data_IF_602676410105
#
_entry.id   IF_602676410105
#
_cell.length_a   1.000
_cell.length_b   1.000
_cell.length_c   1.000
_cell.angle_alpha   90.00
_cell.angle_beta   90.00
_cell.angle_gamma   90.00
#
_symmetry.space_group_name_H-M   'P 1'
#
loop_
_entity.id
_entity.type
_entity.pdbx_description
1 polymer ?
#
# COMPACT_ATOMS: atom_id res chain seq x y z
N UNK A 1 24.32 -51.37 35.58
CA UNK A 1 24.63 -50.12 35.68
C UNK A 1 24.88 -49.82 34.06
N UNK A 2 24.46 -48.83 33.43
CA UNK A 2 23.68 -48.45 31.83
C UNK A 2 22.69 -48.88 31.77
N UNK A 3 21.58 -48.39 31.80
CA UNK A 3 20.51 -47.92 30.80
C UNK A 3 19.54 -46.91 31.77
N UNK A 4 20.10 -45.20 31.80
CA UNK A 4 18.95 -44.21 32.60
C UNK A 4 19.72 -42.64 32.03
N UNK A 5 19.71 -42.54 30.93
CA UNK A 5 20.39 -41.19 30.40
C UNK A 5 19.93 -41.20 28.70
N UNK A 6 19.06 -41.38 28.47
CA UNK A 6 18.58 -40.57 27.10
C UNK A 6 16.93 -40.29 26.90
N UNK A 7 16.45 -39.51 27.94
CA UNK A 7 15.25 -38.76 27.67
C UNK A 7 14.75 -37.72 27.98
N UNK A 8 15.83 -36.56 28.27
CA UNK A 8 15.49 -35.62 28.40
C UNK A 8 16.28 -34.39 27.80
N UNK A 9 16.61 -34.83 26.47
CA UNK A 9 17.27 -33.82 25.59
C UNK A 9 16.55 -33.18 24.35
N UNK A 10 14.85 -32.79 24.40
CA UNK A 10 14.57 -32.72 23.15
C UNK A 10 12.88 -32.01 23.44
N UNK A 11 12.93 -31.05 24.55
CA UNK A 11 11.84 -30.28 24.90
C UNK A 11 12.30 -28.68 24.87
N UNK A 12 13.49 -28.73 24.75
CA UNK A 12 13.79 -27.21 24.51
C UNK A 12 14.45 -26.49 23.13
N UNK A 13 13.58 -26.52 22.15
CA UNK A 13 13.65 -25.39 21.10
C UNK A 13 12.37 -25.51 20.50
N UNK A 14 11.34 -25.57 20.83
CA UNK A 14 9.69 -24.68 20.14
C UNK A 14 9.21 -23.51 21.15
N UNK A 15 10.03 -22.83 20.82
CA UNK A 15 8.75 -20.87 21.42
C UNK A 15 7.66 -21.52 20.46
N UNK A 16 6.71 -21.83 21.17
CA UNK A 16 5.45 -21.46 20.72
C UNK A 16 5.26 -20.04 19.92
N UNK A 17 5.38 -20.48 18.35
CA UNK A 17 4.40 -19.36 18.07
C UNK A 17 3.21 -18.63 17.98
N UNK A 18 2.94 -18.10 19.34
CA UNK A 18 1.95 -17.48 19.76
C UNK A 18 1.03 -16.55 18.40
N UNK A 19 -0.35 -17.33 18.08
CA UNK A 19 -1.29 -17.02 17.36
C UNK A 19 -1.26 -15.02 18.35
N UNK A 20 -1.59 -14.44 17.31
CA UNK A 20 -1.42 -12.77 17.64
C UNK A 20 -2.60 -12.25 17.08
N UNK A 21 -3.34 -11.40 17.66
CA UNK A 21 -4.35 -10.27 17.22
C UNK A 21 -3.33 -9.21 16.69
N UNK A 22 -3.53 -8.45 16.35
CA UNK A 22 -3.01 -7.10 15.16
C UNK A 22 -3.48 -6.21 14.64
N UNK A 23 -3.83 -5.00 15.33
CA UNK A 23 -4.44 -4.18 15.02
C UNK A 23 -3.86 -2.55 14.52
N UNK A 24 -4.48 -2.38 13.34
CA UNK A 24 -4.18 -1.04 12.19
C UNK A 24 -5.03 -0.25 12.26
N UNK A 25 -4.99 0.88 12.49
CA UNK A 25 -6.10 1.79 12.57
C UNK A 25 -5.38 2.79 11.15
N UNK A 26 -6.58 2.58 9.68
CA UNK A 26 -5.46 3.05 8.33
C UNK A 26 -6.80 4.25 8.45
N UNK A 27 -6.94 5.34 8.43
CA UNK A 27 -7.41 6.61 7.85
C UNK A 27 -7.60 6.48 5.92
N UNK A 28 -8.60 6.68 5.41
CA UNK A 28 -8.14 7.32 3.91
C UNK A 28 -8.66 8.92 4.16
N UNK A 29 -7.05 9.54 3.22
CA UNK A 29 -7.24 10.91 3.55
C UNK A 29 -7.04 11.30 1.74
N UNK A 30 -7.81 12.62 1.89
CA UNK A 30 -7.61 13.58 0.51
C UNK A 30 -6.31 14.13 0.92
N UNK A 31 -5.23 13.90 0.06
CA UNK A 31 -3.56 14.85 0.18
C UNK A 31 -3.40 15.03 -1.54
N UNK A 32 -2.75 16.51 -1.36
CA UNK A 32 -1.52 16.73 -2.84
C UNK A 32 -0.14 16.02 -2.70
N UNK A 33 0.13 15.13 -3.74
CA UNK A 33 0.99 14.39 -3.74
C UNK A 33 1.90 15.18 -4.82
N UNK A 34 3.36 15.73 -5.01
CA UNK A 34 4.18 15.76 -5.63
C UNK A 34 5.47 14.97 -6.24
N UNK A 35 5.10 14.40 -7.34
CA UNK A 35 5.97 13.39 -8.15
C UNK A 35 7.33 13.75 -8.41
N UNK A 36 7.76 14.96 -7.95
CA UNK A 36 9.34 15.43 -8.42
C UNK A 36 9.55 16.11 -6.94
N UNK A 37 9.17 16.06 -6.13
CA UNK A 37 8.86 17.02 -4.68
C UNK A 37 10.87 17.01 -4.47
N UNK A 38 11.47 16.64 -5.13
CA UNK A 38 12.88 16.51 -4.60
C UNK A 38 13.51 17.94 -6.09
N UNK A 39 13.72 19.43 -4.75
CA UNK A 39 14.42 20.24 -5.37
C UNK A 39 16.18 20.28 -6.43
N UNK A 40 16.50 19.36 -6.34
CA UNK A 40 17.69 19.18 -6.80
C UNK A 40 17.70 18.73 -7.97
N UNK A 41 18.81 19.25 -9.45
CA UNK A 41 18.57 18.41 -10.75
C UNK A 41 19.21 17.13 -10.36
N UNK A 42 18.80 16.61 -10.97
CA UNK A 42 19.28 14.99 -11.46
C UNK A 42 20.00 14.78 -12.50
N UNK A 43 20.78 13.84 -12.99
CA UNK A 43 21.63 13.89 -14.23
C UNK A 43 20.69 12.30 -14.55
N UNK A 44 19.83 12.44 -15.13
CA UNK A 44 18.88 10.89 -15.64
C UNK A 44 19.67 10.57 -16.89
N UNK A 45 19.60 9.21 -16.88
CA UNK A 45 20.21 8.38 -17.59
C UNK A 45 18.93 8.40 -19.02
N UNK A 46 19.26 9.09 -19.98
CA UNK A 46 18.64 9.06 -21.63
C UNK A 46 17.41 9.88 -21.65
N UNK A 47 17.26 11.13 -20.07
CA UNK A 47 15.99 11.65 -20.09
C UNK A 47 16.87 13.40 -20.21
N UNK A 48 16.59 14.08 -21.29
CA UNK A 48 16.88 15.66 -21.16
C UNK A 48 15.42 16.31 -20.39
N UNK A 49 15.91 17.72 -20.48
CA UNK A 49 14.55 18.44 -19.89
C UNK A 49 13.10 18.43 -20.48
N UNK A 50 13.27 18.59 -21.76
CA UNK A 50 12.05 18.45 -22.68
C UNK A 50 11.05 17.26 -22.39
N UNK A 51 11.74 16.28 -22.21
CA UNK A 51 11.19 14.94 -21.92
C UNK A 51 10.75 14.72 -20.75
N UNK A 52 11.67 15.64 -19.77
CA UNK A 52 10.76 15.75 -18.48
C UNK A 52 9.60 16.94 -18.68
N UNK A 53 9.94 17.56 -19.05
CA UNK A 53 8.66 18.79 -18.99
C UNK A 53 7.25 18.60 -19.92
N UNK A 54 7.81 17.07 -20.04
CA UNK A 54 6.31 16.67 -20.89
C UNK A 54 4.95 16.21 -19.70
N UNK A 55 6.00 15.67 -18.75
CA UNK A 55 5.44 14.94 -17.42
C UNK A 55 5.15 16.06 -16.48
N UNK A 56 6.29 16.89 -16.19
CA UNK A 56 6.41 17.48 -14.76
C UNK A 56 5.97 19.03 -15.23
N UNK A 57 6.02 19.71 -16.26
CA UNK A 57 5.32 20.96 -16.45
C UNK A 57 3.93 21.42 -16.18
N UNK A 58 3.60 22.64 -15.34
CA UNK A 58 2.35 23.07 -15.39
C UNK A 58 2.04 24.10 -16.45
N UNK A 59 0.94 24.12 -17.20
CA UNK A 59 0.73 24.80 -18.45
C UNK A 59 -1.28 25.38 -18.26
N UNK A 60 -1.23 26.24 -19.15
CA UNK A 60 -2.96 26.08 -20.12
C UNK A 60 -3.12 24.81 -19.75
N UNK A 61 -2.92 23.76 -20.21
CA UNK A 61 -3.31 22.76 -20.60
C UNK A 61 -3.09 21.66 -20.10
N UNK A 62 -2.06 21.38 -18.64
CA UNK A 62 -0.97 20.42 -18.24
C UNK A 62 -1.45 20.71 -17.05
N UNK A 63 -1.44 19.84 -16.16
CA UNK A 63 -1.66 20.28 -14.54
C UNK A 63 -0.08 19.55 -14.03
N UNK A 64 1.08 19.05 -14.35
CA UNK A 64 2.00 19.44 -14.00
C UNK A 64 2.41 17.97 -12.70
N UNK A 65 3.28 18.41 -12.03
CA UNK A 65 4.07 17.43 -11.45
C UNK A 65 3.03 17.00 -10.09
N UNK A 66 2.08 17.37 -9.96
CA UNK A 66 1.18 17.58 -8.63
C UNK A 66 -0.06 17.49 -8.50
N UNK A 67 -0.47 16.11 -7.65
CA UNK A 67 -1.91 15.73 -8.31
C UNK A 67 -2.83 15.74 -6.52
N UNK A 68 -3.93 15.81 -6.93
CA UNK A 68 -4.29 15.35 -5.76
C UNK A 68 -5.10 14.14 -5.38
N UNK A 69 -4.82 13.36 -4.36
CA UNK A 69 -4.91 11.82 -4.45
C UNK A 69 -5.70 11.97 -3.56
N UNK A 70 -6.16 10.18 -3.09
CA UNK A 70 -6.79 9.26 -2.14
C UNK A 70 -5.47 8.69 -1.44
N UNK A 71 -4.95 8.80 0.15
CA UNK A 71 -4.14 7.57 0.17
C UNK A 71 -4.54 7.17 1.65
N UNK A 72 -3.54 6.08 2.20
CA UNK A 72 -3.91 5.36 3.16
C UNK A 72 -3.09 5.94 3.84
N UNK A 73 -3.26 6.17 5.29
CA UNK A 73 -2.32 6.59 6.37
C UNK A 73 -2.77 5.97 7.94
N UNK A 74 -1.71 5.66 8.02
CA UNK A 74 -1.55 4.51 9.79
C UNK A 74 -1.96 5.96 10.80
N UNK A 75 -2.66 5.25 11.73
CA UNK A 75 -2.91 6.18 12.84
C UNK A 75 -2.54 5.08 14.32
N UNK A 76 -2.38 5.96 14.87
CA UNK A 76 -2.03 5.08 16.64
C UNK A 76 -3.16 4.51 17.30
N UNK A 77 -4.56 4.35 17.01
CA UNK A 77 -5.56 4.35 17.67
C UNK A 77 -6.65 4.43 16.59
N UNK A 78 -8.14 4.20 17.25
CA UNK A 78 -9.43 4.11 16.78
C UNK A 78 -9.56 5.59 17.13
N UNK A 79 -8.96 6.64 17.94
CA UNK A 79 -9.22 8.15 18.04
C UNK A 79 -8.94 8.87 16.62
N UNK A 80 -8.31 8.30 15.70
CA UNK A 80 -7.34 8.97 14.28
C UNK A 80 -7.15 10.29 14.75
N UNK A 81 -6.55 10.27 15.52
CA UNK A 81 -5.84 12.13 16.26
C UNK A 81 -4.45 11.70 15.75
N UNK A 82 -3.54 10.75 16.36
CA UNK A 82 -1.82 11.06 15.69
C UNK A 82 -1.67 9.52 14.61
N UNK A 83 -1.10 10.65 13.57
CA UNK A 83 0.04 9.40 12.44
C UNK A 83 0.66 9.15 12.93
N UNK A 84 0.81 7.72 12.59
CA UNK A 84 2.27 6.71 12.34
C UNK A 84 2.61 7.28 11.30
N UNK A 85 4.36 7.79 11.63
CA UNK A 85 5.25 8.14 10.63
C UNK A 85 5.80 6.72 9.50
N UNK A 86 5.76 6.88 8.38
CA UNK A 86 5.94 6.35 7.45
C UNK A 86 7.86 6.35 6.80
N UNK A 87 8.27 5.46 6.72
CA UNK A 87 9.47 5.72 5.79
C UNK A 87 9.39 6.72 4.85
N UNK A 88 10.44 7.54 4.60
CA UNK A 88 10.37 8.46 3.31
C UNK A 88 10.19 7.75 2.15
N UNK A 89 11.03 6.57 2.09
CA UNK A 89 11.19 5.92 0.68
C UNK A 89 9.58 5.00 0.52
N UNK A 90 8.79 4.75 1.17
CA UNK A 90 7.77 4.47 0.80
C UNK A 90 6.62 5.13 -0.14
N UNK A 91 7.21 6.84 -0.50
CA UNK A 91 5.85 6.95 -1.39
C UNK A 91 5.23 7.22 -1.39
N UNK A 92 3.98 7.41 -1.58
CA UNK A 92 2.50 7.48 -1.76
C UNK A 92 1.96 6.09 -1.22
N UNK A 93 2.65 4.88 -1.27
CA UNK A 93 2.10 3.88 -0.70
C UNK A 93 1.31 3.82 0.91
N UNK A 94 0.16 2.98 0.82
CA UNK A 94 -0.27 2.40 2.04
C UNK A 94 1.08 2.33 2.86
N UNK A 95 0.40 2.11 4.63
CA UNK A 95 1.20 1.98 6.07
C UNK A 95 1.55 0.25 5.58
N UNK A 96 2.88 -0.30 5.88
CA UNK A 96 2.77 -1.61 5.94
C UNK A 96 1.98 -2.57 6.78
N UNK A 97 1.89 -3.74 6.30
CA UNK A 97 0.76 -4.27 7.43
C UNK A 97 1.96 -5.16 7.08
N UNK A 98 2.08 -6.11 8.53
CA UNK A 98 2.91 -7.26 8.99
C UNK A 98 1.71 -8.17 9.51
N UNK A 99 1.82 -9.77 9.23
CA UNK A 99 1.49 -10.46 10.12
C UNK A 99 1.97 -12.07 9.94
N UNK A 100 2.26 -13.09 11.09
CA UNK A 100 2.92 -14.09 10.59
C UNK A 100 1.67 -15.12 10.86
N UNK A 101 2.18 -16.06 10.01
CA UNK A 101 0.81 -17.43 9.52
C UNK A 101 0.23 -17.65 11.31
N UNK A 102 -0.62 -17.83 11.13
CA UNK A 102 -1.55 -18.21 12.42
C UNK A 102 -1.94 -16.75 13.28
N UNK A 103 -1.19 -15.74 12.33
CA UNK A 103 -2.39 -13.85 13.37
C UNK A 103 -3.57 -14.04 12.66
N UNK A 104 -4.60 -13.21 13.78
CA UNK A 104 -5.28 -12.25 13.11
C UNK A 104 -5.00 -11.09 13.16
N UNK A 105 -5.59 -10.28 11.95
CA UNK A 105 -5.68 -9.10 11.32
C UNK A 105 -6.56 -7.94 11.62
N UNK A 106 -6.91 -7.16 12.24
CA UNK A 106 -7.73 -6.22 12.07
C UNK A 106 -7.46 -4.78 12.17
N UNK A 107 -7.60 -4.66 10.76
CA UNK A 107 -7.65 -3.16 9.98
C UNK A 107 -8.91 -2.46 10.29
N UNK A 108 -8.80 -1.68 11.30
CA UNK A 108 -9.71 -0.56 11.70
C UNK A 108 -9.92 0.91 10.42
N UNK A 109 -10.44 0.64 9.87
CA UNK A 109 -10.33 1.75 8.81
C UNK A 109 -11.36 3.07 8.96
N UNK A 110 -11.02 4.33 8.71
CA UNK A 110 -11.69 5.03 9.08
C UNK A 110 -11.60 5.69 6.95
N UNK A 111 -13.39 6.35 6.33
CA UNK A 111 -13.15 7.05 5.48
C UNK A 111 -12.94 8.49 5.69
N UNK A 112 -12.33 9.19 5.29
CA UNK A 112 -12.20 10.55 5.62
C UNK A 112 -12.00 11.36 4.48
N UNK A 113 -12.23 10.80 3.19
CA UNK A 113 -12.39 11.30 1.66
C UNK A 113 -13.98 12.15 1.36
N UNK A 114 -13.85 12.59 0.15
CA UNK A 114 -15.03 12.83 -0.17
C UNK A 114 -15.94 12.29 -1.13
N UNK A 115 -15.45 10.87 -1.34
CA UNK A 115 -16.30 9.53 -1.77
C UNK A 115 -15.76 8.31 -1.10
N UNK A 116 -17.31 7.32 -1.46
CA UNK A 116 -16.96 6.05 -1.04
C UNK A 116 -15.80 5.04 -1.46
N UNK A 117 -15.11 4.66 -0.79
CA UNK A 117 -13.95 3.79 -0.65
C UNK A 117 -13.69 2.37 0.56
N UNK A 118 -12.98 1.74 -0.12
CA UNK A 118 -12.88 -0.12 0.90
C UNK A 118 -11.54 0.19 1.27
N UNK A 119 -11.40 -1.09 1.85
CA UNK A 119 -10.07 -2.27 2.37
C UNK A 119 -10.26 -3.21 1.73
N UNK A 120 -9.09 -3.81 0.23
CA UNK A 120 -9.40 -5.39 0.26
C UNK A 120 -8.15 -5.78 0.35
N UNK A 121 -7.85 -6.93 0.85
CA UNK A 121 -6.37 -7.19 0.57
C UNK A 121 -6.27 -8.35 0.06
N UNK A 122 -4.55 -8.84 -0.46
CA UNK A 122 -4.71 -9.99 -1.36
C UNK A 122 -3.49 -11.22 -0.55
N UNK A 123 -3.63 -12.69 -0.87
CA UNK A 123 -2.81 -13.69 -0.17
C UNK A 123 -3.53 -13.52 1.90
N UNK A 124 -4.15 -13.20 1.64
CA UNK A 124 -5.29 -13.77 3.32
C UNK A 124 -6.43 -14.23 3.42
N UNK A 125 -6.84 -15.09 4.37
CA UNK A 125 -8.69 -15.15 4.16
C UNK A 125 -9.20 -14.37 4.79
N UNK A 126 -9.84 -14.01 4.06
CA UNK A 126 -11.44 -13.60 4.92
C UNK A 126 -12.66 -13.87 4.32
N UNK A 127 -13.60 -13.73 5.28
CA UNK A 127 -14.97 -14.04 4.98
C UNK A 127 -15.61 -12.71 3.89
N UNK A 128 -17.29 -12.72 3.71
CA UNK A 128 -17.34 -12.16 2.99
C UNK A 128 -18.15 -11.03 3.40
N UNK A 129 -18.50 -10.57 4.72
CA UNK A 129 -18.31 -9.46 5.12
C UNK A 129 -16.69 -8.49 5.78
N UNK A 130 -15.81 -9.15 4.98
CA UNK A 130 -14.72 -8.75 5.48
C UNK A 130 -13.62 -8.49 3.54
N UNK A 131 -14.40 -8.77 2.80
CA UNK A 131 -14.01 -8.48 1.73
C UNK A 131 -13.20 -7.67 1.10
N UNK A 132 -14.55 -6.20 0.79
CA UNK A 132 -14.00 -4.89 0.73
C UNK A 132 -14.18 -4.73 -0.86
N UNK A 133 -15.10 -5.31 -1.37
CA UNK A 133 -14.99 -5.42 -2.98
C UNK A 133 -16.41 -5.67 -3.32
N UNK A 134 -16.83 -4.46 -3.84
CA UNK A 134 -18.60 -4.69 -4.91
C UNK A 134 -18.57 -5.09 -5.69
N UNK A 135 -19.50 -6.64 -5.76
CA UNK A 135 -19.79 -6.88 -7.42
C UNK A 135 -20.84 -7.94 -6.65
N UNK A 136 -21.76 -8.30 -7.86
CA UNK A 136 -22.89 -9.47 -7.97
C UNK A 136 -22.59 -10.46 -6.93
N UNK A 137 -22.64 -11.00 -5.72
CA UNK A 137 -21.91 -11.76 -5.02
C UNK A 137 -22.67 -12.82 -4.32
N UNK A 138 -24.46 -12.16 -4.43
CA UNK A 138 -25.46 -12.60 -3.96
C UNK A 138 -25.54 -12.43 -2.19
N UNK A 139 -24.47 -11.59 -1.80
CA UNK A 139 -24.66 -10.94 -0.19
C UNK A 139 -25.89 -10.38 -0.07
N UNK A 140 -26.33 -10.01 0.84
CA UNK A 140 -27.41 -8.61 1.27
C UNK A 140 -26.98 -8.58 3.05
N UNK A 141 -27.76 -7.53 3.01
CA UNK A 141 -26.96 -6.23 4.55
C UNK A 141 -25.84 -6.85 4.69
N UNK A 142 -26.19 -7.03 6.40
CA UNK A 142 -24.40 -6.44 7.18
C UNK A 142 -23.19 -7.16 6.26
N UNK A 143 -23.46 -7.93 5.01
CA UNK A 143 -22.55 -9.05 4.53
C UNK A 143 -22.36 -7.96 3.28
N UNK A 144 -22.69 -6.71 3.29
CA UNK A 144 -22.42 -5.85 1.97
C UNK A 144 -21.76 -4.24 3.07
N UNK A 145 -21.97 -4.26 4.01
CA UNK A 145 -21.30 -2.91 4.72
C UNK A 145 -19.98 -2.85 5.01
N UNK A 146 -18.86 -3.07 4.74
CA UNK A 146 -17.31 -3.88 3.86
C UNK A 146 -17.05 -3.87 2.38
N UNK A 147 -17.87 -3.85 1.55
CA UNK A 147 -18.11 -3.23 0.31
C UNK A 147 -18.34 -1.95 -0.02
N UNK A 148 -18.34 -1.09 0.35
CA UNK A 148 -18.68 0.43 0.51
C UNK A 148 -19.16 1.68 2.01
N UNK A 149 -17.49 1.71 2.19
CA UNK A 149 -17.59 2.43 3.56
C UNK A 149 -17.67 4.10 3.18
N UNK A 150 -18.65 4.73 2.89
CA UNK A 150 -18.45 6.23 2.68
C UNK A 150 -18.18 7.44 3.76
N UNK A 151 -18.11 8.67 3.13
CA UNK A 151 -17.49 9.53 3.46
C UNK A 151 -17.87 9.73 5.37
N UNK A 152 -16.84 9.94 5.83
CA UNK A 152 -16.87 9.69 7.74
C UNK A 152 -17.29 8.63 8.46
N UNK A 153 -17.52 7.22 7.78
CA UNK A 153 -18.01 6.12 8.12
C UNK A 153 -16.55 5.11 8.43
N UNK A 154 -16.83 4.06 9.70
CA UNK A 154 -15.81 3.39 9.87
C UNK A 154 -16.20 2.08 9.47
N UNK A 155 -15.45 1.23 9.52
CA UNK A 155 -15.06 -0.52 9.39
C UNK A 155 -14.22 -1.23 9.92
N UNK A 156 -14.50 -2.25 10.37
CA UNK A 156 -12.88 -3.05 10.52
C UNK A 156 -13.29 -4.64 9.83
N UNK A 157 -11.93 -4.66 9.14
CA UNK A 157 -11.64 -5.99 8.23
C UNK A 157 -11.00 -6.67 8.99
N UNK A 158 -11.31 -8.15 9.29
CA UNK A 158 -10.49 -9.27 9.70
C UNK A 158 -9.83 -10.18 8.82
N UNK A 159 -8.80 -10.27 9.19
CA UNK A 159 -7.81 -10.65 8.14
C UNK A 159 -7.28 -12.12 8.80
N UNK A 160 -7.48 -13.36 8.20
CA UNK A 160 -6.92 -14.59 9.06
C UNK A 160 -5.73 -15.14 8.58
N UNK A 161 -4.46 -15.34 8.77
CA UNK A 161 -3.10 -15.69 7.96
C UNK A 161 -3.18 -16.86 8.03
N UNK A 162 -3.81 -18.02 7.24
CA UNK A 162 -3.80 -19.72 7.42
C UNK A 162 -2.90 -19.72 6.64
N UNK A 163 -2.51 -21.22 7.45
CA UNK A 163 -1.10 -21.87 6.28
C UNK A 163 -1.40 -21.98 4.78
N UNK A 164 -2.36 -22.30 4.24
CA UNK A 164 -2.26 -22.20 2.73
C UNK A 164 -2.36 -21.30 1.68
N UNK A 165 -2.37 -20.01 2.56
CA UNK A 165 -1.81 -18.50 2.29
C UNK A 165 -0.35 -18.32 2.60
N UNK A 166 0.16 -19.13 3.19
CA UNK A 166 1.48 -18.71 3.81
C UNK A 166 2.68 -18.92 2.47
N UNK A 167 3.76 -17.89 2.94
CA UNK A 167 5.21 -18.34 2.65
C UNK A 167 5.11 -19.61 1.85
N UNK A 168 5.61 -20.20 0.17
CA UNK A 168 6.38 -22.33 0.30
C UNK A 168 7.07 -22.19 1.09
N UNK A 169 7.47 -23.44 1.01
CA UNK A 169 8.60 -23.95 1.84
C UNK A 169 9.96 -23.47 0.97
N UNK A 170 9.73 -23.09 -0.28
CA UNK A 170 10.99 -22.70 -1.34
C UNK A 170 11.28 -20.94 -1.26
N UNK A 171 9.74 -20.64 -0.76
CA UNK A 171 9.81 -19.01 -0.79
C UNK A 171 10.53 -18.55 0.83
N UNK A 172 11.01 -16.88 0.70
CA UNK A 172 11.72 -16.56 1.53
C UNK A 172 10.85 -16.35 3.05
N UNK A 173 11.68 -16.01 4.52
CA UNK A 173 10.23 -16.37 5.76
C UNK A 173 9.16 -15.41 5.66
N UNK A 174 9.17 -14.16 4.38
CA UNK A 174 8.40 -13.40 4.22
C UNK A 174 8.02 -12.91 3.20
N UNK A 175 6.47 -12.77 2.23
CA UNK A 175 6.26 -12.53 1.01
C UNK A 175 5.53 -11.73 1.20
N UNK A 176 5.66 -10.88 -0.13
CA UNK A 176 4.91 -9.81 -0.50
C UNK A 176 3.61 -9.76 -1.01
N UNK A 177 2.49 -9.34 -0.41
CA UNK A 177 1.07 -9.42 -0.97
C UNK A 177 0.45 -7.51 -0.68
N UNK A 178 -0.68 -7.49 -1.68
CA UNK A 178 -0.98 -5.75 -1.21
C UNK A 178 -2.78 -5.82 -0.80
N UNK A 179 -2.80 -4.40 -0.64
CA UNK A 179 -4.28 -4.56 -0.13
C UNK A 179 -4.73 -3.35 -0.86
N UNK A 180 -5.76 -2.85 -1.61
CA UNK A 180 -6.12 -1.16 -2.32
C UNK A 180 -8.00 -1.17 -2.14
N UNK A 181 -8.27 -0.21 -2.39
CA UNK A 181 -10.17 -0.08 -2.96
C UNK A 181 -10.16 -0.95 -4.34
N UNK A 182 -11.23 -1.65 -3.78
CA UNK A 182 -12.25 -1.94 -4.88
C UNK A 182 -13.95 -1.74 -5.01
N UNK A 183 -14.13 -0.46 -4.94
CA UNK A 183 -15.17 0.16 -5.47
C UNK A 183 -14.91 0.09 -7.27
N UNK A 184 -14.43 0.76 -7.53
CA UNK A 184 -13.84 0.25 -9.26
C UNK A 184 -12.16 0.17 -8.96
N UNK A 185 -12.06 -0.78 -8.87
CA UNK A 185 -10.02 -1.20 -8.10
C UNK A 185 -9.08 -0.14 -8.97
N UNK A 186 -9.27 -0.31 -10.85
CA UNK A 186 -8.03 0.34 -11.33
C UNK A 186 -8.34 2.10 -11.05
N UNK A 187 -9.48 2.69 -10.92
CA UNK A 187 -9.64 4.27 -10.51
C UNK A 187 -9.33 4.40 -9.11
N UNK A 188 -9.52 3.39 -7.89
CA UNK A 188 -9.24 3.66 -6.89
C UNK A 188 -7.91 3.86 -6.84
N UNK A 189 -7.07 2.75 -7.33
CA UNK A 189 -5.55 2.31 -7.08
C UNK A 189 -4.76 3.54 -8.13
N UNK A 190 -5.29 4.21 -9.33
CA UNK A 190 -5.10 5.43 -9.25
C UNK A 190 -5.20 6.48 -8.59
N UNK A 191 -6.33 6.49 -8.11
CA UNK A 191 -6.47 7.81 -6.78
C UNK A 191 -5.50 7.81 -5.91
N UNK A 192 -4.68 6.49 -5.96
CA UNK A 192 -3.76 6.23 -5.03
C UNK A 192 -3.77 5.18 -3.60
N UNK A 193 -4.79 4.80 -3.73
CA UNK A 193 -5.26 3.38 -2.56
C UNK A 193 -4.76 2.39 -2.86
N UNK A 194 -3.31 2.25 -2.35
CA UNK A 194 -2.66 1.12 -2.38
C UNK A 194 -1.69 0.92 -1.38
N UNK A 195 -1.04 -0.44 -1.03
CA UNK A 195 -0.36 -0.45 0.13
C UNK A 195 0.01 -2.15 0.13
N UNK A 196 0.74 -2.06 0.82
CA UNK A 196 1.70 -3.58 0.79
C UNK A 196 1.60 -4.45 2.29
N UNK A 197 0.97 -5.61 1.97
CA UNK A 197 0.75 -6.63 3.17
C UNK A 197 1.87 -7.45 3.06
N UNK A 198 2.93 -7.36 4.05
CA UNK A 198 3.73 -8.65 3.87
C UNK A 198 3.56 -9.94 4.82
N UNK A 199 3.09 -10.82 4.36
CA UNK A 199 3.37 -12.09 5.12
C UNK A 199 3.88 -12.90 5.55
N UNK A 200 4.04 -13.34 6.55
CA UNK A 200 5.80 -13.90 7.33
C UNK A 200 5.41 -15.59 7.57
N UNK A 201 6.34 -16.41 7.88
CA UNK A 201 6.32 -17.74 8.39
C UNK A 201 6.14 -17.16 9.92
N UNK A 202 5.39 -18.30 10.41
CA UNK A 202 5.57 -17.96 11.87
C UNK A 202 6.67 -18.19 12.51
N UNK A 203 6.84 -17.19 13.61
CA UNK A 203 8.16 -17.19 14.50
C UNK A 203 9.35 -16.24 13.78
N UNK A 204 9.17 -15.59 12.37
CA UNK A 204 10.42 -15.26 12.23
C UNK A 204 10.26 -13.50 12.30
N UNK A 205 9.35 -13.14 13.15
CA UNK A 205 9.46 -11.31 13.20
C UNK A 205 9.89 -11.09 14.48
N UNK A 206 10.44 -10.49 14.65
CA UNK A 206 10.65 -9.68 16.33
C UNK A 206 11.08 -8.02 15.87
N UNK A 207 9.70 -7.88 16.89
CA UNK A 207 9.13 -6.49 16.64
C UNK A 207 8.84 -5.71 15.57
N UNK A 208 8.01 -6.33 14.65
CA UNK A 208 7.59 -6.31 13.38
C UNK A 208 8.57 -6.02 11.79
N UNK A 209 9.87 -6.67 12.54
CA UNK A 209 10.88 -6.67 11.38
C UNK A 209 11.51 -8.21 11.40
N UNK A 210 11.49 -8.20 10.15
CA UNK A 210 12.14 -9.83 9.88
C UNK A 210 13.81 -10.20 10.58
N UNK A 211 13.64 -11.66 11.18
CA UNK A 211 14.78 -12.05 12.21
C UNK A 211 16.26 -11.56 10.90
N UNK A 212 16.72 -11.41 11.15
CA UNK A 212 18.45 -11.29 10.72
C UNK A 212 18.57 -10.57 9.51
N UNK A 213 17.40 -9.47 9.33
CA UNK A 213 17.28 -8.53 8.02
C UNK A 213 17.62 -7.35 8.62
N UNK A 214 18.66 -7.18 8.10
CA UNK A 214 18.74 -5.31 8.50
C UNK A 214 18.29 -4.30 8.27
N UNK A 215 17.63 -4.16 6.36
CA UNK A 215 16.88 -3.68 5.82
C UNK A 215 15.85 -4.06 5.30
N UNK A 216 14.61 -3.29 5.12
CA UNK A 216 13.48 -3.69 4.51
C UNK A 216 12.87 -2.90 3.71
N UNK A 217 12.63 -2.71 2.47
CA UNK A 217 11.83 -1.93 1.45
C UNK A 217 11.18 -2.81 0.38
N UNK A 218 10.03 -1.80 0.60
CA UNK A 218 8.82 -2.04 -0.55
C UNK A 218 9.10 -0.75 -1.54
N UNK A 219 8.86 -1.34 -2.88
CA UNK A 219 8.83 -0.92 -3.99
C UNK A 219 7.56 -1.31 -4.86
N UNK A 220 7.09 -0.39 -5.23
CA UNK A 220 6.36 -0.60 -6.34
C UNK A 220 6.60 0.00 -7.81
N UNK A 221 6.41 -0.38 -8.61
CA UNK A 221 6.91 0.16 -9.92
C UNK A 221 5.69 0.01 -10.74
N UNK A 222 5.66 1.36 -10.98
CA UNK A 222 3.67 1.64 -11.92
C UNK A 222 3.92 3.15 -12.47
N UNK A 223 3.27 2.54 -13.42
CA UNK A 223 2.69 3.83 -14.50
C UNK A 223 1.68 4.41 -13.88
N UNK A 224 1.35 5.34 -12.67
CA UNK A 224 0.24 5.82 -12.26
C UNK A 224 -0.65 6.70 -13.46
N UNK A 225 -1.71 6.14 -13.69
CA UNK A 225 -2.81 7.06 -15.13
C UNK A 225 -3.23 7.50 -14.21
N UNK A 226 -2.96 9.12 -13.89
CA UNK A 226 -4.07 10.15 -13.56
C UNK A 226 -5.18 10.12 -14.21
N UNK A 227 -5.33 10.46 -15.27
CA UNK A 227 -6.45 10.14 -16.39
C UNK A 227 -7.24 9.27 -15.40
N UNK A 228 -7.37 8.21 -14.95
CA UNK A 228 -8.11 7.22 -14.10
C UNK A 228 -8.72 7.56 -12.88
N UNK A 229 -7.87 8.55 -12.29
CA UNK A 229 -7.79 8.74 -11.01
C UNK A 229 -9.21 9.80 -10.79
N UNK A 230 -10.23 9.38 -9.76
CA UNK A 230 -11.27 9.50 -9.42
C UNK A 230 -10.99 11.72 -9.31
N UNK A 231 -9.76 12.12 -9.16
CA UNK A 231 -9.72 13.78 -8.70
C UNK A 231 -8.62 13.95 -10.17
N UNK A 232 -9.06 13.34 -11.19
CA UNK A 232 -8.80 14.37 -12.23
C UNK A 232 -9.48 15.46 -13.02
N UNK A 233 -10.77 15.77 -12.91
CA UNK A 233 -11.34 17.15 -12.76
C UNK A 233 -10.93 18.01 -11.92
N UNK A 234 -10.71 17.61 -10.56
CA UNK A 234 -10.14 18.88 -9.61
C UNK A 234 -8.99 19.25 -10.14
N UNK A 235 -7.91 18.32 -9.85
CA UNK A 235 -6.84 18.28 -10.82
C UNK A 235 -6.67 19.58 -11.70
N UNK A 236 -7.34 19.13 -13.10
CA UNK A 236 -7.58 19.81 -14.20
C UNK A 236 -7.99 21.22 -13.44
N UNK A 237 -9.04 21.60 -12.78
CA UNK A 237 -9.21 23.05 -12.55
C UNK A 237 -8.41 23.54 -11.03
N UNK A 238 -7.75 22.83 -10.58
CA UNK A 238 -6.60 23.32 -9.58
C UNK A 238 -5.22 23.91 -10.31
N UNK A 239 -4.69 22.79 -11.13
CA UNK A 239 -3.29 23.04 -11.77
C UNK A 239 -2.89 23.88 -13.10
N UNK A 240 -4.24 23.45 -14.05
CA UNK A 240 -4.40 23.73 -15.47
C UNK A 240 -4.33 25.90 -15.21
N UNK A 241 -3.73 26.47 -15.99
CA UNK A 241 -3.82 27.83 -15.92
C UNK A 241 -5.48 28.22 -17.01
N UNK A 242 -5.50 27.39 -17.81
CA UNK A 242 -7.06 27.51 -18.78
C UNK A 242 -7.70 26.52 -18.86
N UNK A 243 -8.34 26.04 -17.71
CA UNK A 243 -8.59 24.39 -17.58
C UNK A 243 -9.98 24.35 -18.73
N UNK A 244 -10.60 25.21 -19.16
CA UNK A 244 -11.51 24.82 -20.20
C UNK A 244 -11.17 24.75 -21.62
N UNK A 245 -9.94 24.84 -21.98
CA UNK A 245 -9.23 24.50 -23.33
C UNK A 245 -8.57 23.51 -23.26
N UNK A 246 -8.25 22.20 -21.77
CA UNK A 246 -8.31 21.00 -21.36
C UNK A 246 -9.08 20.02 -22.36
N UNK A 247 -8.63 19.02 -23.44
CA UNK A 247 -9.02 18.12 -24.37
C UNK A 247 -8.90 16.82 -23.65
N UNK A 248 -9.72 16.14 -22.81
CA UNK A 248 -9.49 14.64 -21.80
C UNK A 248 -9.29 13.58 -22.75
N UNK A 249 -9.56 13.80 -24.41
CA UNK A 249 -9.55 12.82 -25.16
C UNK A 249 -7.77 13.11 -26.12
N UNK A 250 -7.57 14.11 -25.76
CA UNK A 250 -6.00 14.62 -26.38
C UNK A 250 -4.97 13.66 -25.57
N UNK A 251 -4.04 12.85 -26.81
CA UNK A 251 -3.16 11.80 -26.52
C UNK A 251 -1.99 12.29 -25.62
N UNK A 252 -1.79 13.74 -25.85
CA UNK A 252 -0.89 14.47 -25.25
C UNK A 252 -1.22 14.92 -24.15
N UNK A 253 -2.39 15.08 -23.42
CA UNK A 253 -2.55 15.59 -22.51
C UNK A 253 -3.02 14.06 -21.52
N UNK A 254 -3.71 12.98 -22.07
CA UNK A 254 -3.59 11.80 -21.37
C UNK A 254 -1.63 11.29 -21.18
N UNK A 255 -1.10 11.26 -22.11
CA UNK A 255 0.26 10.92 -22.03
C UNK A 255 1.21 11.73 -20.67
N UNK A 256 0.67 13.44 -20.47
CA UNK A 256 1.46 13.96 -19.91
C UNK A 256 0.64 13.92 -18.70
N UNK A 257 -0.03 13.32 -18.51
CA UNK A 257 -0.69 12.56 -17.03
C UNK A 257 -0.47 11.15 -16.50
N UNK A 258 0.33 10.10 -17.59
CA UNK A 258 0.99 9.11 -17.02
C UNK A 258 2.10 9.24 -16.02
N UNK A 259 2.60 9.27 -15.23
CA UNK A 259 3.47 9.40 -14.17
C UNK A 259 4.35 7.88 -13.83
N UNK A 260 5.36 7.94 -14.55
CA UNK A 260 6.16 6.72 -14.76
C UNK A 260 6.48 6.94 -13.51
N UNK A 261 6.52 6.13 -12.41
CA UNK A 261 7.17 6.12 -11.04
C UNK A 261 7.55 4.90 -10.87
N UNK A 262 8.37 4.75 -9.44
CA UNK A 262 8.86 3.93 -7.99
C UNK A 262 8.69 4.16 -7.50
N UNK A 263 8.34 3.92 -5.88
CA UNK A 263 8.47 4.20 -4.83
C UNK A 263 9.88 3.13 -4.13
N UNK A 264 10.41 3.78 -2.91
CA UNK A 264 11.81 4.06 -2.90
C UNK A 264 13.12 4.49 -3.96
N UNK A 265 12.24 5.82 -3.69
CA UNK A 265 13.40 7.04 -4.19
C UNK A 265 15.07 6.28 -3.42
N UNK A 266 15.28 6.17 -1.80
CA UNK A 266 16.31 5.79 -1.15
C UNK A 266 16.99 5.19 -1.26
N UNK A 267 16.94 3.75 -2.09
CA UNK A 267 17.54 2.37 -2.65
C UNK A 267 18.58 2.49 -3.33
N UNK A 268 18.99 3.90 -3.86
CA UNK A 268 20.37 4.11 -4.74
C UNK A 268 21.73 4.51 -3.79
N UNK A 269 21.34 4.72 -2.86
CA UNK A 269 22.68 4.99 -2.53
C UNK A 269 23.98 3.44 -1.73
N UNK A 270 24.62 3.59 -2.91
CA UNK A 270 25.85 1.92 -2.45
C UNK A 270 26.42 1.90 -1.48
N UNK A 271 25.92 1.97 -0.39
CA UNK A 271 26.94 1.59 1.22
C UNK A 271 25.65 0.98 1.92
N UNK A 272 25.16 0.26 2.08
CA UNK A 272 24.21 -0.60 2.91
C UNK A 272 24.69 -2.07 3.51
N UNK A 273 25.92 -1.39 4.28
CA UNK A 273 26.56 -2.97 5.03
C UNK A 273 25.12 -3.96 5.99
N UNK A 274 25.02 -4.91 5.20
CA UNK A 274 24.15 -5.85 5.49
C UNK A 274 23.21 -6.74 4.85
N UNK A 275 22.45 -7.73 5.31
CA UNK A 275 21.21 -8.03 4.26
C UNK A 275 20.17 -7.10 4.40
N UNK A 276 19.87 -7.33 3.22
CA UNK A 276 18.53 -6.31 2.82
C UNK A 276 17.37 -7.32 1.84
N UNK A 277 16.02 -7.13 2.43
CA UNK A 277 15.10 -7.83 1.80
C UNK A 277 14.13 -6.48 0.97
N UNK A 278 13.85 -6.94 -0.32
CA UNK A 278 13.22 -5.66 -1.44
C UNK A 278 11.94 -6.47 -1.44
N UNK A 279 11.21 -6.24 -1.40
CA UNK A 279 9.27 -6.54 -2.04
C UNK A 279 8.74 -5.89 -2.66
N UNK A 280 8.69 -6.28 -4.11
CA UNK A 280 8.04 -5.77 -4.94
C UNK A 280 6.77 -6.32 -4.94
N UNK A 281 5.59 -5.07 -5.28
CA UNK A 281 4.69 -4.75 -5.79
C UNK A 281 4.47 -4.40 -7.29
N UNK A 282 4.12 -6.24 -7.54
CA UNK A 282 3.28 -5.67 -9.43
C UNK A 282 1.60 -5.84 -9.74
#
# INVERSE_FOLDING_TARGET
MKLWMLGVFLFLSNSPAWTKDRHYYIGIVETTWNYASDSGERTLISVDKEQSDIYLQSGPDRIGSTYKKALYVQYTDGHFRTTVDKPSWLGFLGPIIKAEVGDTVYVHLKNFASRPYTFHSHGVTYYKEHEGAIYPDNTTGTLQADDKVHPGEQYTYVLHTNKEQSPGEGDGSCVTRIYHSHIDAPRDIASGLIGPLILCKAGSLHKEKEKNIDQEFVVMFSVVDENLSWYLEDNIKTYCSEPEKVDTDSEEFQESNRMYCKTAEDMLTPDFPGSINVSFLA
#
